data_IF_568093351074
#
_entry.id   IF_568093351074
#
_cell.length_a   1.000
_cell.length_b   1.000
_cell.length_c   1.000
_cell.angle_alpha   90.00
_cell.angle_beta   90.00
_cell.angle_gamma   90.00
#
_symmetry.space_group_name_H-M   'P 1'
#
loop_
_entity.id
_entity.type
_entity.pdbx_description
1 polymer ?
#
# COMPACT_ATOMS: atom_id res chain seq x y z
N UNK A 1 -6.30 3.38 -10.82
CA UNK A 1 -6.58 2.70 -9.67
C UNK A 1 -7.78 3.57 -8.93
N UNK A 2 -7.77 5.10 -9.19
CA UNK A 2 -8.67 6.11 -9.02
C UNK A 2 -9.96 5.69 -10.35
N UNK A 3 -9.51 5.52 -11.54
CA UNK A 3 -10.70 4.94 -12.58
C UNK A 3 -11.22 3.95 -12.57
N UNK A 4 -11.04 2.89 -10.98
CA UNK A 4 -11.55 1.83 -10.80
C UNK A 4 -12.34 2.24 -9.26
N UNK A 5 -12.95 3.23 -9.29
CA UNK A 5 -13.52 3.82 -7.72
C UNK A 5 -12.95 3.40 -6.55
N UNK A 6 -11.80 3.03 -6.61
CA UNK A 6 -10.49 3.01 -5.34
C UNK A 6 -9.89 4.30 -5.13
N UNK A 7 -9.76 4.28 -3.73
CA UNK A 7 -9.68 5.22 -3.24
C UNK A 7 -8.20 4.85 -1.60
N UNK A 8 -7.04 5.62 -2.30
CA UNK A 8 -5.94 5.36 -1.14
C UNK A 8 -5.81 6.49 -0.63
N UNK A 9 -5.70 6.43 0.95
CA UNK A 9 -5.74 7.37 2.44
C UNK A 9 -3.48 6.51 2.44
N UNK A 10 -2.70 7.43 2.41
CA UNK A 10 -1.03 6.81 2.29
C UNK A 10 -0.89 8.33 3.50
N UNK A 11 -0.57 7.14 4.55
CA UNK A 11 0.46 8.45 5.25
C UNK A 11 2.11 8.91 5.25
N UNK A 12 2.33 9.97 5.47
CA UNK A 12 3.49 10.06 5.09
C UNK A 12 4.48 8.88 5.83
N UNK A 13 4.20 9.01 7.16
CA UNK A 13 5.23 7.35 7.57
C UNK A 13 5.55 6.45 6.77
N UNK A 14 4.12 5.60 6.33
CA UNK A 14 4.28 4.48 5.20
C UNK A 14 5.34 5.18 3.75
N UNK A 15 5.55 6.25 3.61
CA UNK A 15 6.38 7.01 2.43
C UNK A 15 7.82 7.33 2.96
N UNK A 16 7.86 7.03 3.79
CA UNK A 16 9.06 7.45 4.21
C UNK A 16 9.71 6.22 4.79
N UNK A 17 8.68 5.05 5.43
CA UNK A 17 9.36 3.32 5.41
C UNK A 17 9.78 2.54 4.28
N UNK A 18 8.69 3.04 2.97
CA UNK A 18 8.62 2.44 1.80
C UNK A 18 10.13 3.11 1.55
N UNK A 19 10.55 4.22 1.18
CA UNK A 19 11.22 5.18 0.81
C UNK A 19 12.56 4.48 0.97
N UNK A 20 13.14 3.95 2.78
CA UNK A 20 14.09 3.50 3.08
C UNK A 20 14.08 2.41 3.24
N UNK A 21 13.37 1.14 2.96
CA UNK A 21 13.18 0.15 2.92
C UNK A 21 13.58 -0.52 1.18
N UNK A 22 12.75 0.41 0.47
CA UNK A 22 13.03 0.48 -0.73
C UNK A 22 14.22 1.16 -1.63
N UNK A 23 14.43 1.63 -0.81
CA UNK A 23 16.12 2.13 -1.76
C UNK A 23 17.13 1.48 -1.67
N UNK A 24 17.92 1.59 -2.60
CA UNK A 24 18.89 0.71 -2.80
C UNK A 24 20.31 1.82 -3.85
N UNK A 25 21.37 1.45 -3.38
CA UNK A 25 22.49 2.58 -3.91
C UNK A 25 23.17 1.39 -5.29
N UNK A 26 22.76 0.44 -5.42
CA UNK A 26 23.19 -0.64 -6.45
C UNK A 26 22.07 -0.73 -7.80
N UNK A 27 20.61 -0.52 -7.05
CA UNK A 27 19.65 -0.55 -8.05
C UNK A 27 18.66 0.48 -8.22
N UNK A 28 18.47 1.73 -7.71
CA UNK A 28 18.19 2.65 -7.56
C UNK A 28 16.58 2.60 -7.28
N UNK A 29 15.93 3.30 -8.38
CA UNK A 29 14.55 3.33 -7.12
C UNK A 29 13.47 2.12 -8.36
N UNK A 30 14.25 1.21 -9.12
CA UNK A 30 13.75 0.32 -9.56
C UNK A 30 13.41 -0.53 -8.02
N UNK A 31 14.15 -0.68 -7.15
CA UNK A 31 13.88 -1.68 -5.54
C UNK A 31 13.10 -1.08 -5.10
N UNK A 32 12.80 -0.07 -5.16
CA UNK A 32 11.60 0.96 -4.44
C UNK A 32 10.27 0.47 -5.48
N UNK A 33 10.17 0.97 -6.65
CA UNK A 33 8.64 0.15 -7.05
C UNK A 33 8.33 -1.05 -6.91
N UNK A 34 9.64 -2.18 -6.90
CA UNK A 34 9.50 -3.50 -6.21
C UNK A 34 9.04 -3.73 -5.09
N UNK A 35 9.58 -3.31 -4.27
CA UNK A 35 8.87 -3.29 -2.81
C UNK A 35 7.88 -2.38 -2.84
N UNK A 36 7.41 -1.74 -3.44
CA UNK A 36 5.53 -0.86 -3.59
C UNK A 36 5.14 -2.02 -3.88
N UNK A 37 5.30 -2.94 -5.10
CA UNK A 37 4.91 -3.76 -6.05
C UNK A 37 4.38 -5.10 -5.17
N UNK A 38 4.97 -5.16 -4.03
CA UNK A 38 5.34 -6.59 -3.31
C UNK A 38 4.33 -6.00 -1.90
N UNK A 39 4.93 -5.12 -1.36
CA UNK A 39 3.99 -4.51 -0.11
C UNK A 39 2.62 -3.73 -0.25
N UNK A 40 2.67 -2.86 -0.87
CA UNK A 40 0.84 -2.35 -1.07
C UNK A 40 0.29 -2.92 -2.29
N UNK A 41 0.35 -2.91 -3.61
CA UNK A 41 -0.36 -2.90 -4.88
C UNK A 41 -0.55 -4.97 -4.78
N UNK A 42 0.14 -5.74 -4.08
CA UNK A 42 -0.29 -7.50 -4.19
C UNK A 42 -1.27 -7.34 -3.49
N UNK A 43 -1.17 -6.80 -1.46
CA UNK A 43 -2.12 -7.06 -0.64
C UNK A 43 -3.29 -6.03 -0.81
N UNK A 44 -3.66 -5.21 -1.29
CA UNK A 44 -4.77 -4.47 -2.13
C UNK A 44 -4.91 -5.21 -2.99
N UNK A 45 -4.33 -5.76 -3.84
CA UNK A 45 -5.50 -6.28 -4.94
C UNK A 45 -5.82 -8.16 -4.52
N UNK A 46 -5.52 -8.65 -3.33
CA UNK A 46 -5.97 -9.75 -2.62
C UNK A 46 -7.14 -9.22 -2.03
N UNK A 47 -7.19 -7.82 -1.47
CA UNK A 47 -8.29 -7.18 -1.00
C UNK A 47 -9.05 -6.92 -1.61
N UNK A 48 -9.43 -6.16 -3.49
CA UNK A 48 -9.89 -5.98 -3.84
C UNK A 48 -11.35 -5.71 -3.91
N UNK A 49 -11.94 -6.45 -3.61
CA UNK A 49 -13.44 -6.63 -3.50
C UNK A 49 -13.90 -6.11 -2.10
N UNK A 50 -13.02 -6.46 -1.51
CA UNK A 50 -13.75 -6.16 0.38
C UNK A 50 -14.07 -4.80 0.43
N UNK A 51 -13.21 -3.60 -0.32
CA UNK A 51 -13.90 -2.03 0.22
C UNK A 51 -13.15 -1.53 -1.39
N UNK A 52 -14.03 -0.30 -0.85
CA UNK A 52 -13.39 0.88 -1.99
C UNK A 52 -12.55 1.90 -1.40
N UNK A 53 -12.14 1.79 -0.08
CA UNK A 53 -11.28 2.42 0.32
C UNK A 53 -10.45 2.15 1.02
N UNK A 54 -8.91 2.02 0.88
CA UNK A 54 -7.80 1.49 1.76
C UNK A 54 -6.70 2.74 2.31
N UNK A 55 -6.64 2.36 4.00
CA UNK A 55 -5.31 3.62 4.51
C UNK A 55 -4.44 2.38 4.31
N UNK A 56 -3.10 3.29 4.08
CA UNK A 56 -1.98 2.48 4.21
C UNK A 56 -0.66 3.13 5.17
N UNK A 57 -0.43 2.82 5.87
CA UNK A 57 0.86 2.73 7.44
C UNK A 57 1.32 2.29 7.70
N UNK A 58 2.20 3.06 8.41
CA UNK A 58 3.25 2.46 9.21
C UNK A 58 3.41 2.31 10.67
N UNK A 59 3.25 0.39 11.23
CA UNK A 59 3.05 0.13 12.34
C UNK A 59 4.01 -0.71 12.87
N UNK A 60 4.86 -0.65 13.83
CA UNK A 60 5.83 -1.43 14.05
C UNK A 60 7.10 -1.24 13.35
N UNK A 61 7.32 -0.75 12.46
CA UNK A 61 7.79 -0.53 11.07
C UNK A 61 7.67 -1.53 10.01
N UNK A 62 6.54 -2.18 10.29
CA UNK A 62 6.39 -2.83 8.51
C UNK A 62 5.33 -1.71 8.37
N UNK A 63 4.29 -1.98 7.13
CA UNK A 63 3.25 -1.73 6.11
C UNK A 63 2.12 -1.93 6.82
N UNK A 64 1.34 -1.93 7.09
CA UNK A 64 0.19 -2.05 7.27
C UNK A 64 -1.39 -1.75 6.16
N UNK A 65 -1.93 -2.12 5.87
CA UNK A 65 -2.90 -2.31 5.12
C UNK A 65 -4.68 -2.08 5.39
N UNK A 66 -5.13 -1.22 5.58
CA UNK A 66 -6.96 -1.34 6.09
C UNK A 66 -7.69 -1.38 5.16
N UNK A 67 -8.86 -2.05 5.07
CA UNK A 67 -10.39 -1.57 4.73
C UNK A 67 -10.60 -0.50 4.96
N UNK A 68 -11.09 0.60 4.94
CA UNK A 68 -11.90 1.50 5.64
C UNK A 68 -13.37 1.48 5.22
N UNK A 69 -14.14 1.22 3.70
CA UNK A 69 -15.09 0.74 3.90
C UNK A 69 -15.63 -0.60 3.82
N UNK A 70 -15.77 -1.57 4.52
CA UNK A 70 -15.69 -2.49 3.89
C UNK A 70 -17.10 -3.20 4.04
N UNK A 71 -17.25 -3.95 2.62
CA UNK A 71 -19.15 -4.26 2.27
C UNK A 71 -18.97 -5.61 2.90
N UNK A 72 -19.84 -5.69 4.01
CA UNK A 72 -20.32 -6.50 4.79
C UNK A 72 -22.03 -7.38 3.46
N UNK A 73 -21.31 -8.32 2.74
CA UNK A 73 -22.35 -8.99 2.36
C UNK A 73 -23.22 -9.40 3.09
N UNK A 74 -24.50 -9.09 3.43
CA UNK A 74 -25.41 -9.65 3.85
C UNK A 74 -25.92 -11.04 3.06
#
# INVERSE_FOLDING_TARGET
MERQGKIFDITEEAIDLLTEKGYSQTYGARFLKRHIDQKIKLPITNQWKSAARFSVDAEDGEIVIKPMDTFSLN
#
